data_IF_794815426613
#
_entry.id   IF_794815426613
#
_cell.length_a   1.000
_cell.length_b   1.000
_cell.length_c   1.000
_cell.angle_alpha   90.00
_cell.angle_beta   90.00
_cell.angle_gamma   90.00
#
_symmetry.space_group_name_H-M   'P 1'
#
loop_
_entity.id
_entity.type
_entity.pdbx_description
1 polymer ?
#
# COMPACT_ATOMS: atom_id res chain seq x y z
N UNK A 1 -13.64 13.75 -2.61
CA UNK A 1 -12.52 14.94 -2.22
C UNK A 1 -13.34 16.12 -1.91
N UNK A 2 -14.27 16.89 -2.21
CA UNK A 2 -14.60 18.17 -1.59
C UNK A 2 -15.53 18.27 -1.01
N UNK A 3 -16.12 17.38 -0.84
CA UNK A 3 -17.36 16.96 0.01
C UNK A 3 -17.04 17.03 1.44
N UNK A 4 -17.52 17.49 2.23
CA UNK A 4 -17.52 17.55 4.02
C UNK A 4 -18.76 16.55 4.44
N UNK A 5 -19.11 16.30 5.39
CA UNK A 5 -20.18 15.84 6.04
C UNK A 5 -19.58 16.21 7.42
N UNK A 6 -20.15 17.02 8.11
CA UNK A 6 -19.80 17.50 9.26
C UNK A 6 -20.75 16.64 10.61
N UNK A 7 -21.13 15.37 10.00
CA UNK A 7 -21.68 14.04 11.18
C UNK A 7 -20.25 13.65 12.04
N UNK A 8 -20.84 14.00 13.80
CA UNK A 8 -20.08 13.08 14.14
C UNK A 8 -20.61 11.40 14.60
N UNK A 9 -19.42 10.89 14.69
CA UNK A 9 -19.25 9.51 15.18
C UNK A 9 -18.41 9.28 16.37
N UNK A 10 -18.53 8.33 16.85
CA UNK A 10 -17.66 7.82 17.78
C UNK A 10 -16.84 6.96 17.34
N UNK A 11 -15.40 6.84 17.48
CA UNK A 11 -14.54 5.74 16.99
C UNK A 11 -14.84 4.48 17.53
N UNK A 12 -14.79 3.76 16.95
CA UNK A 12 -15.25 1.82 17.92
C UNK A 12 -13.36 1.70 18.38
N UNK A 13 -12.44 2.62 18.24
CA UNK A 13 -11.40 1.62 18.30
C UNK A 13 -10.72 2.45 19.47
N UNK A 14 -11.05 3.56 20.17
CA UNK A 14 -11.10 4.82 21.17
C UNK A 14 -12.13 5.17 21.70
N UNK A 15 -12.86 5.46 21.10
CA UNK A 15 -13.78 6.22 21.85
C UNK A 15 -14.10 7.78 21.22
N UNK A 16 -13.11 8.16 20.88
CA UNK A 16 -13.03 9.59 20.37
C UNK A 16 -14.07 10.25 18.91
N UNK A 17 -14.13 11.45 19.26
CA UNK A 17 -15.73 11.83 18.43
C UNK A 17 -14.69 12.53 17.29
N UNK A 18 -15.47 11.75 16.09
CA UNK A 18 -14.48 12.22 14.40
C UNK A 18 -15.64 12.90 14.08
N UNK A 19 -15.45 13.55 12.64
CA UNK A 19 -16.13 14.16 12.01
C UNK A 19 -16.10 13.07 10.96
N UNK A 20 -17.32 12.80 9.90
CA UNK A 20 -17.27 11.11 9.26
C UNK A 20 -16.56 11.65 8.00
N UNK A 21 -16.88 12.73 7.47
CA UNK A 21 -16.26 13.23 6.82
C UNK A 21 -14.97 14.32 6.31
N UNK A 22 -14.31 14.83 6.28
CA UNK A 22 -13.39 15.92 6.66
C UNK A 22 -13.10 16.56 5.12
N UNK A 23 -12.97 17.61 4.88
CA UNK A 23 -12.43 18.65 3.47
C UNK A 23 -11.07 17.77 3.15
N UNK A 24 -10.90 17.48 1.73
CA UNK A 24 -9.79 17.36 1.24
C UNK A 24 -9.19 15.67 1.91
N UNK A 25 -10.38 14.91 2.44
CA UNK A 25 -9.28 13.59 2.55
C UNK A 25 -10.67 12.79 1.96
N UNK A 26 -9.70 11.32 1.24
CA UNK A 26 -10.16 10.71 0.42
C UNK A 26 -11.48 9.79 1.69
N UNK A 27 -12.54 9.64 0.87
CA UNK A 27 -13.44 8.81 1.71
C UNK A 27 -13.03 7.38 1.67
N UNK A 28 -12.98 6.64 3.44
CA UNK A 28 -12.57 5.48 2.99
C UNK A 28 -13.33 4.23 2.14
N UNK A 29 -14.84 4.76 2.23
CA UNK A 29 -15.85 4.03 1.06
C UNK A 29 -16.30 4.66 0.99
N UNK A 30 -17.45 4.23 -0.19
CA UNK A 30 -18.80 4.97 -0.64
C UNK A 30 -19.83 4.42 0.29
N UNK A 31 -19.75 3.89 1.34
CA UNK A 31 -20.96 4.00 2.43
C UNK A 31 -21.61 2.18 2.23
N UNK A 32 -22.53 2.28 2.74
CA UNK A 32 -22.89 0.91 3.48
C UNK A 32 -24.02 0.19 2.72
N UNK A 33 -24.36 -0.96 2.40
CA UNK A 33 -24.96 -1.49 1.83
C UNK A 33 -26.64 -1.38 2.28
N UNK A 34 -26.22 -1.50 3.55
CA UNK A 34 -27.96 -0.91 3.95
C UNK A 34 -28.30 0.62 4.20
N UNK A 35 -27.71 1.21 3.93
CA UNK A 35 -27.71 2.86 3.90
C UNK A 35 -27.80 3.50 2.51
N UNK A 36 -27.76 4.54 2.61
CA UNK A 36 -27.39 4.94 0.88
C UNK A 36 -25.97 5.06 0.28
N UNK A 37 -25.66 4.00 0.18
CA UNK A 37 -24.18 4.30 -1.11
C UNK A 37 -23.98 5.54 -1.30
N UNK A 38 -23.21 5.96 -1.76
CA UNK A 38 -22.84 7.36 -2.67
C UNK A 38 -23.59 8.45 -1.74
N UNK A 39 -24.41 8.50 -0.81
CA UNK A 39 -24.48 9.41 -0.18
C UNK A 39 -24.44 9.47 1.34
N UNK A 40 -23.97 8.02 1.90
CA UNK A 40 -23.37 8.47 2.98
C UNK A 40 -22.00 7.76 3.07
N UNK A 41 -21.12 8.01 2.77
CA UNK A 41 -20.08 7.73 2.18
C UNK A 41 -19.00 7.82 3.53
N UNK A 42 -18.06 7.05 4.30
CA UNK A 42 -17.45 6.64 5.02
C UNK A 42 -18.27 6.02 6.43
N UNK A 43 -18.71 4.84 5.58
CA UNK A 43 -19.35 3.87 6.76
C UNK A 43 -18.69 3.31 7.75
N UNK A 44 -17.36 3.13 7.63
CA UNK A 44 -16.35 2.37 8.41
C UNK A 44 -16.14 3.67 9.15
N UNK A 45 -16.25 2.95 10.83
CA UNK A 45 -16.01 3.98 12.04
C UNK A 45 -15.20 3.38 12.84
N UNK A 46 -14.79 2.19 12.85
CA UNK A 46 -13.21 1.91 13.73
C UNK A 46 -12.12 2.66 14.09
N UNK A 47 -12.07 3.59 12.70
CA UNK A 47 -10.90 4.79 13.07
C UNK A 47 -11.51 6.06 12.35
N UNK A 48 -10.76 7.10 12.92
CA UNK A 48 -11.42 8.48 11.77
C UNK A 48 -9.88 8.37 10.57
N UNK A 49 -10.67 8.14 9.73
CA UNK A 49 -10.09 7.86 7.96
C UNK A 49 -9.68 8.99 7.92
N UNK A 50 -9.88 10.02 7.62
CA UNK A 50 -9.40 11.10 7.50
C UNK A 50 -8.03 11.52 7.85
N UNK A 51 -7.51 10.64 9.01
CA UNK A 51 -6.24 10.84 9.80
C UNK A 51 -5.53 10.00 8.95
N UNK A 52 -5.78 9.31 8.05
CA UNK A 52 -4.77 7.69 7.15
C UNK A 52 -4.00 8.45 6.56
N UNK A 53 -2.90 8.29 6.04
CA UNK A 53 -2.10 8.31 5.66
C UNK A 53 -2.03 7.73 4.12
N UNK A 54 -2.33 6.29 3.98
CA UNK A 54 -2.58 5.81 2.68
C UNK A 54 -3.08 6.37 1.71
N UNK A 55 -4.59 6.36 2.41
CA UNK A 55 -6.05 6.43 1.47
C UNK A 55 -5.90 7.99 0.27
N UNK A 56 -5.05 9.03 0.70
CA UNK A 56 -4.98 10.33 -0.24
C UNK A 56 -3.82 9.61 -1.44
N UNK A 57 -2.79 8.71 -1.15
CA UNK A 57 -1.86 8.71 -1.62
C UNK A 57 -2.12 7.45 -2.88
N UNK A 58 -2.50 6.12 -2.03
CA UNK A 58 -3.50 5.12 -3.18
C UNK A 58 -4.48 6.15 -3.92
N UNK A 59 -5.42 6.87 -3.60
CA UNK A 59 -5.99 7.96 -4.85
C UNK A 59 -5.13 8.24 -5.94
N UNK A 60 -3.47 9.32 -5.52
CA UNK A 60 -3.32 9.47 -6.74
C UNK A 60 -2.73 8.91 -7.60
N UNK A 61 -2.50 7.64 -6.92
CA UNK A 61 -1.39 6.65 -7.57
C UNK A 61 -2.29 5.95 -8.89
N UNK A 62 -3.68 5.97 -8.14
CA UNK A 62 -4.52 5.60 -8.86
C UNK A 62 -5.29 6.30 -9.87
N UNK A 63 -5.74 7.61 -9.81
CA UNK A 63 -6.03 8.72 -10.44
C UNK A 63 -4.37 8.64 -11.89
N UNK A 64 -3.15 8.46 -12.08
CA UNK A 64 -2.04 8.19 -12.49
C UNK A 64 -2.07 7.21 -13.13
N UNK A 65 -2.49 6.44 -12.65
CA UNK A 65 -2.27 4.71 -12.98
C UNK A 65 -3.50 4.73 -14.17
N UNK A 66 -4.82 4.69 -13.80
CA UNK A 66 -5.92 4.94 -14.63
C UNK A 66 -5.69 5.58 -15.89
N UNK A 67 -5.40 6.95 -15.71
CA UNK A 67 -4.95 8.08 -16.75
C UNK A 67 -4.15 7.45 -17.94
N UNK A 68 -3.20 6.82 -17.16
CA UNK A 68 -2.51 5.77 -18.32
C UNK A 68 -3.28 4.94 -18.92
N UNK A 69 -3.92 4.01 -18.37
CA UNK A 69 -4.25 3.05 -19.38
C UNK A 69 -5.73 3.94 -20.15
N UNK A 70 -6.56 5.03 -19.70
CA UNK A 70 -6.85 5.36 -21.00
C UNK A 70 -6.35 5.35 -22.31
N UNK A 71 -6.88 4.88 -23.17
CA UNK A 71 -6.82 5.17 -24.67
C UNK A 71 -6.73 7.10 -25.04
N UNK A 72 -5.23 6.57 -25.99
CA UNK A 72 -5.71 8.10 -26.81
C UNK A 72 -7.15 8.59 -27.33
N UNK A 73 -7.81 9.50 -26.66
CA UNK A 73 -8.73 10.25 -27.63
C UNK A 73 -9.22 11.46 -26.65
N UNK A 74 -10.32 12.57 -27.31
CA UNK A 74 -10.31 14.04 -27.13
C UNK A 74 -10.54 13.65 -25.34
N UNK A 75 -10.90 13.16 -24.74
CA UNK A 75 -11.14 13.64 -22.86
C UNK A 75 -10.24 13.49 -22.11
N UNK A 76 -8.65 12.46 -23.06
CA UNK A 76 -7.53 12.29 -21.88
C UNK A 76 -6.98 13.57 -21.34
N UNK A 77 -7.22 14.73 -21.83
CA UNK A 77 -6.44 15.98 -21.25
C UNK A 77 -7.79 16.08 -20.13
N UNK A 78 -9.44 16.31 -20.05
CA UNK A 78 -9.79 16.27 -19.68
C UNK A 78 -9.99 15.60 -18.43
N UNK A 79 -10.15 14.52 -18.66
CA UNK A 79 -9.26 13.38 -17.12
C UNK A 79 -7.75 14.27 -16.47
N UNK A 80 -7.38 14.51 -17.14
CA UNK A 80 -5.51 14.29 -16.75
C UNK A 80 -6.06 15.86 -15.82
N UNK A 81 -6.45 16.72 -16.71
CA UNK A 81 -6.86 18.21 -15.79
C UNK A 81 -8.07 18.05 -14.17
N UNK A 82 -8.87 17.14 -13.98
CA UNK A 82 -9.64 16.71 -13.32
C UNK A 82 -9.02 16.39 -12.13
N UNK A 83 -8.24 15.23 -12.42
CA UNK A 83 -6.89 14.44 -11.50
C UNK A 83 -6.28 15.25 -11.10
N UNK A 84 -5.46 16.07 -11.73
CA UNK A 84 -4.64 16.80 -11.17
C UNK A 84 -5.32 17.97 -10.41
N UNK A 85 -6.29 18.57 -10.42
CA UNK A 85 -7.33 19.49 -9.66
C UNK A 85 -7.30 19.20 -8.06
N UNK A 86 -7.74 17.26 -8.29
CA UNK A 86 -7.74 16.30 -6.96
C UNK A 86 -6.04 16.54 -6.19
N UNK A 87 -5.33 16.14 -7.10
CA UNK A 87 -4.10 15.38 -6.71
C UNK A 87 -3.04 16.62 -6.54
N UNK A 88 -3.20 18.10 -6.49
CA UNK A 88 -2.67 18.60 -6.07
C UNK A 88 -2.72 19.02 -4.72
N UNK A 89 -4.22 19.04 -3.90
CA UNK A 89 -4.75 19.45 -2.71
C UNK A 89 -4.60 18.38 -1.97
N UNK A 90 -4.16 16.99 -2.31
CA UNK A 90 -3.78 16.15 -1.57
C UNK A 90 -2.37 15.91 -1.10
N UNK A 91 -1.37 16.59 -2.47
CA UNK A 91 0.06 16.34 -2.50
C UNK A 91 0.75 17.60 -1.44
N UNK A 92 -0.43 18.41 -1.98
CA UNK A 92 0.07 20.12 -1.26
C UNK A 92 -0.03 19.98 0.56
N UNK A 93 -1.30 19.19 1.01
CA UNK A 93 -1.86 18.93 2.09
C UNK A 93 -0.77 17.81 3.07
N UNK A 94 -0.37 17.20 2.28
CA UNK A 94 0.63 16.09 2.77
C UNK A 94 1.68 16.99 3.29
N UNK A 95 2.37 17.12 2.19
CA UNK A 95 3.97 18.28 2.68
C UNK A 95 3.26 18.87 3.83
N UNK A 96 2.48 19.56 4.32
CA UNK A 96 2.32 20.18 4.81
C UNK A 96 1.77 20.11 5.95
N UNK A 97 1.11 18.82 6.35
CA UNK A 97 0.21 18.33 7.39
C UNK A 97 1.09 17.12 8.06
N UNK A 98 1.64 16.25 7.12
CA UNK A 98 2.34 15.04 7.31
C UNK A 98 3.76 15.12 7.67
N UNK A 99 4.64 15.78 6.73
CA UNK A 99 5.87 15.56 6.62
C UNK A 99 6.91 17.01 8.19
N UNK A 100 6.51 16.06 9.14
CA UNK A 100 6.88 17.03 10.49
C UNK A 100 8.16 17.44 10.74
N UNK A 101 8.85 16.79 9.83
CA UNK A 101 10.30 17.54 9.91
C UNK A 101 11.45 18.05 8.91
N UNK A 102 10.43 18.41 7.38
CA UNK A 102 10.60 18.87 6.78
C UNK A 102 11.71 18.42 5.64
N UNK A 103 11.68 16.85 5.67
CA UNK A 103 12.86 15.82 5.22
C UNK A 103 11.92 15.56 3.79
N UNK A 104 10.62 16.02 3.41
CA UNK A 104 10.22 15.45 2.09
C UNK A 104 9.61 14.03 2.84
N UNK A 105 9.56 13.43 3.50
CA UNK A 105 8.73 12.10 4.03
C UNK A 105 7.39 12.64 4.71
N UNK A 106 6.58 11.53 4.73
CA UNK A 106 5.36 11.86 5.72
C UNK A 106 5.79 11.07 6.78
N UNK A 107 5.23 10.87 7.59
CA UNK A 107 4.81 10.45 9.17
C UNK A 107 3.78 10.04 9.84
N UNK A 108 3.51 8.82 10.22
CA UNK A 108 2.61 8.02 10.81
C UNK A 108 2.83 8.48 12.42
N UNK A 109 1.20 8.70 12.58
CA UNK A 109 1.19 9.32 14.14
C UNK A 109 1.18 8.03 15.46
N UNK A 110 1.98 7.19 15.20
CA UNK A 110 1.56 6.31 15.80
C UNK A 110 0.46 5.23 16.53
N UNK A 111 -0.49 5.75 16.01
CA UNK A 111 -2.03 4.57 15.65
C UNK A 111 -1.76 3.80 14.36
N UNK A 112 -2.77 2.93 13.68
CA UNK A 112 -3.40 2.39 12.75
C UNK A 112 -4.24 3.73 12.45
N UNK A 113 -3.15 4.69 11.13
CA UNK A 113 -3.46 5.31 10.47
C UNK A 113 -3.17 4.82 8.65
N UNK A 114 -3.52 3.67 8.44
CA UNK A 114 -3.30 3.20 7.17
C UNK A 114 -4.10 1.83 6.94
N UNK A 115 -4.15 1.14 6.33
CA UNK A 115 -4.72 -0.26 6.11
C UNK A 115 -4.99 -1.41 6.76
N UNK A 116 -4.15 -1.33 7.15
CA UNK A 116 -3.55 -2.61 8.61
C UNK A 116 -3.81 -1.33 9.73
N UNK A 117 -5.37 -1.82 9.59
CA UNK A 117 -6.06 -0.75 10.44
C UNK A 117 -5.73 -1.56 11.90
N UNK A 118 -5.28 -2.31 12.50
CA UNK A 118 -4.72 -2.76 13.87
C UNK A 118 -3.35 -2.71 14.20
N UNK A 119 -2.61 -2.66 12.98
CA UNK A 119 -0.83 -2.39 13.14
C UNK A 119 -0.51 -1.29 13.26
N UNK A 120 0.55 -0.40 14.46
CA UNK A 120 0.25 0.68 14.31
C UNK A 120 1.98 1.11 13.75
N UNK A 121 2.15 2.08 13.08
CA UNK A 121 3.09 2.18 12.77
C UNK A 121 3.61 4.01 13.05
N UNK A 122 4.66 4.11 13.27
CA UNK A 122 5.62 5.00 13.99
C UNK A 122 6.37 6.13 13.04
N UNK A 123 6.49 7.35 12.95
CA UNK A 123 7.17 7.87 12.05
C UNK A 123 7.36 7.07 11.01
N UNK A 124 8.23 7.89 9.83
CA UNK A 124 8.34 7.01 8.77
C UNK A 124 8.10 5.58 8.86
N UNK A 125 7.16 5.35 8.08
CA UNK A 125 6.94 3.73 7.65
C UNK A 125 7.35 3.06 6.11
N UNK A 126 7.95 2.20 6.16
CA UNK A 126 8.13 1.58 4.98
C UNK A 126 7.04 1.55 3.83
N UNK A 127 6.09 0.94 4.61
CA UNK A 127 4.85 1.07 3.65
C UNK A 127 4.29 2.16 3.07
N UNK A 128 3.78 3.17 4.39
CA UNK A 128 3.56 4.54 3.57
C UNK A 128 4.02 5.24 3.13
N UNK A 129 5.27 5.58 3.84
CA UNK A 129 6.55 6.11 2.72
C UNK A 129 6.77 5.57 1.28
N UNK A 130 6.55 4.70 1.26
CA UNK A 130 7.08 3.94 -0.62
C UNK A 130 6.00 4.31 -1.16
N UNK A 131 4.38 4.07 -0.54
CA UNK A 131 3.08 4.76 -1.16
C UNK A 131 3.75 6.36 -1.43
N UNK A 132 3.74 7.45 -0.43
CA UNK A 132 4.36 8.81 -0.72
C UNK A 132 5.09 9.33 -1.80
N UNK A 133 6.26 8.73 -1.71
CA UNK A 133 7.26 8.53 -3.28
C UNK A 133 6.48 7.96 -4.56
N UNK A 134 5.69 7.09 -4.28
CA UNK A 134 4.99 6.82 -5.53
C UNK A 134 3.69 7.75 -6.07
N UNK A 135 3.16 8.40 -5.05
CA UNK A 135 2.31 9.35 -5.23
C UNK A 135 2.76 10.76 -5.86
N UNK A 136 3.52 10.96 -4.93
CA UNK A 136 4.53 12.05 -5.31
C UNK A 136 5.28 12.25 -6.61
N UNK A 137 5.86 11.27 -7.12
CA UNK A 137 6.38 10.58 -8.35
C UNK A 137 5.06 10.57 -9.31
N UNK A 138 4.05 10.04 -9.17
CA UNK A 138 3.12 9.74 -10.07
C UNK A 138 2.38 11.40 -10.17
N UNK A 139 2.40 12.25 -9.25
CA UNK A 139 2.03 13.80 -9.68
C UNK A 139 2.64 14.67 -10.29
N UNK A 140 4.20 14.23 -10.17
CA UNK A 140 5.30 14.88 -11.17
C UNK A 140 4.90 14.70 -12.44
N UNK A 141 4.65 13.29 -12.83
CA UNK A 141 4.61 12.69 -14.13
C UNK A 141 3.04 13.67 -14.60
N UNK A 142 2.09 13.72 -13.96
CA UNK A 142 0.75 14.16 -14.69
C UNK A 142 1.13 15.53 -14.61
N UNK A 143 1.60 16.60 -13.67
CA UNK A 143 2.03 17.95 -13.65
C UNK A 143 2.99 17.99 -15.16
N UNK A 144 4.21 17.03 -15.71
CA UNK A 144 4.64 17.04 -16.79
C UNK A 144 3.94 17.31 -18.11
N UNK A 145 3.00 16.15 -18.01
CA UNK A 145 2.28 15.41 -19.00
C UNK A 145 1.00 17.09 -19.38
N UNK A 146 0.31 17.67 -18.65
CA UNK A 146 -0.26 19.31 -18.70
C UNK A 146 0.82 20.30 -18.59
N UNK A 147 1.98 19.92 -18.43
CA UNK A 147 3.25 21.37 -18.98
C UNK A 147 2.96 22.23 -17.76
N UNK A 148 2.76 21.67 -16.56
CA UNK A 148 2.82 22.40 -15.08
C UNK A 148 4.03 22.59 -14.71
N UNK A 149 4.70 23.70 -13.60
CA UNK A 149 6.05 23.63 -12.94
C UNK A 149 5.96 21.97 -11.96
N UNK A 150 7.04 21.65 -12.36
CA UNK A 150 7.73 20.62 -11.42
C UNK A 150 8.25 20.72 -10.45
N UNK A 151 9.55 21.18 -10.51
CA UNK A 151 10.76 21.56 -10.09
C UNK A 151 10.69 21.40 -8.40
N UNK A 152 10.09 22.09 -8.02
CA UNK A 152 10.03 21.93 -6.36
C UNK A 152 9.29 20.72 -6.29
N UNK A 153 8.60 20.23 -6.45
CA UNK A 153 7.84 18.85 -6.09
C UNK A 153 9.05 17.64 -6.32
N UNK A 154 9.64 17.65 -8.01
CA UNK A 154 11.43 17.33 -7.53
C UNK A 154 11.75 16.99 -6.87
N UNK A 155 12.24 18.56 -6.27
CA UNK A 155 13.46 18.85 -5.10
C UNK A 155 12.53 17.63 -3.80
N UNK A 156 10.91 18.05 -3.54
CA UNK A 156 11.16 17.16 -2.39
C UNK A 156 11.08 15.47 -2.68
N UNK A 157 11.08 15.62 -4.26
CA UNK A 157 10.88 14.06 -4.08
C UNK A 157 12.30 13.21 -3.82
N UNK A 158 13.27 13.84 -4.14
CA UNK A 158 14.68 13.68 -4.14
C UNK A 158 14.67 13.60 -2.62
N UNK A 159 14.22 14.40 -1.44
CA UNK A 159 14.74 14.84 -0.01
C UNK A 159 13.64 13.32 0.55
N UNK A 160 12.64 13.20 -0.57
CA UNK A 160 11.96 12.37 0.13
C UNK A 160 12.87 10.42 -0.17
N UNK A 161 13.14 10.47 -0.76
CA UNK A 161 14.22 9.37 -1.37
C UNK A 161 15.25 9.22 -0.12
N UNK A 162 16.28 10.62 0.09
CA UNK A 162 17.20 10.27 1.07
C UNK A 162 16.64 10.21 2.40
N UNK A 163 15.37 10.52 2.55
CA UNK A 163 15.21 10.13 4.20
C UNK A 163 14.65 8.89 3.84
N UNK A 164 13.82 8.23 3.28
CA UNK A 164 13.16 7.14 3.31
C UNK A 164 14.63 5.98 3.33
N UNK A 165 15.42 6.02 2.09
CA UNK A 165 16.89 5.00 2.55
C UNK A 165 17.58 5.26 4.05
N UNK A 166 17.82 6.63 3.88
CA UNK A 166 18.43 7.36 5.73
C UNK A 166 17.56 6.51 6.99
N UNK A 167 16.87 6.96 6.83
CA UNK A 167 15.65 6.07 8.04
C UNK A 167 15.76 4.61 8.20
N UNK A 168 15.15 4.01 6.78
CA UNK A 168 14.42 2.54 7.38
C UNK A 168 15.63 1.90 6.51
N UNK A 169 16.25 1.85 5.83
CA UNK A 169 17.58 1.15 4.85
C UNK A 169 18.35 0.46 5.83
N UNK A 170 18.31 -0.72 6.36
CA UNK A 170 19.41 -1.13 7.59
C UNK A 170 20.25 -2.50 6.97
N UNK A 171 20.35 -2.32 5.79
CA UNK A 171 21.81 -3.00 4.77
C UNK A 171 21.10 -4.39 4.25
N UNK A 172 19.97 -4.44 4.65
CA UNK A 172 19.05 -6.01 3.83
C UNK A 172 18.02 -5.55 3.33
N UNK A 173 17.06 -5.01 4.23
CA UNK A 173 15.57 -4.87 3.79
C UNK A 173 15.44 -3.64 4.63
N UNK A 174 14.09 -2.79 4.45
CA UNK A 174 13.88 -1.45 4.99
C UNK A 174 13.07 -1.80 6.24
N UNK A 175 13.46 -1.47 7.50
CA UNK A 175 12.63 -1.41 8.45
C UNK A 175 10.83 -1.26 8.40
N UNK A 176 10.32 -1.46 9.14
CA UNK A 176 8.89 -1.48 9.23
C UNK A 176 8.20 -0.33 9.28
N UNK A 177 9.11 0.31 10.86
CA UNK A 177 8.92 2.20 10.64
C UNK A 177 10.48 2.34 11.32
N UNK A 178 10.09 3.60 12.02
CA UNK A 178 11.20 4.21 12.69
C UNK A 178 11.54 3.70 14.39
N UNK A 179 10.33 3.12 14.63
CA UNK A 179 10.99 2.87 16.47
C UNK A 179 12.12 1.31 15.86
N UNK A 180 13.22 1.47 17.44
CA UNK A 180 13.71 0.58 17.64
C UNK A 180 13.32 -1.16 17.63
N UNK A 181 12.33 -0.97 18.24
CA UNK A 181 11.71 -2.47 19.04
C UNK A 181 11.01 -2.73 17.45
N UNK A 182 11.14 -2.10 16.15
CA UNK A 182 10.17 -2.79 15.04
C UNK A 182 11.34 -2.84 14.00
N UNK A 183 12.42 -2.73 14.11
CA UNK A 183 13.68 -2.96 13.56
C UNK A 183 14.06 -4.20 12.95
N UNK A 184 13.47 -5.22 13.29
CA UNK A 184 13.74 -6.55 12.86
C UNK A 184 12.58 -7.11 12.13
N UNK A 185 11.38 -6.41 12.15
CA UNK A 185 10.05 -6.97 11.54
C UNK A 185 10.03 -6.61 9.59
N UNK A 186 10.35 -7.60 9.21
CA UNK A 186 10.23 -7.85 7.57
C UNK A 186 8.81 -7.45 7.47
N UNK A 187 8.39 -6.56 6.75
CA UNK A 187 7.07 -6.44 6.36
C UNK A 187 6.89 -7.04 4.70
N UNK A 188 5.83 -7.76 4.61
CA UNK A 188 5.55 -8.16 3.58
C UNK A 188 5.44 -7.67 2.15
N UNK A 189 4.78 -5.97 2.69
CA UNK A 189 4.33 -5.70 2.05
C UNK A 189 5.44 -3.73 1.63
N UNK A 190 6.60 -3.98 2.65
CA UNK A 190 7.15 -2.96 2.46
C UNK A 190 7.29 -1.77 1.30
N UNK A 191 7.65 -2.48 0.41
CA UNK A 191 7.39 -2.34 -1.27
C UNK A 191 6.83 -1.75 -1.68
N UNK A 192 5.38 -1.77 -1.27
CA UNK A 192 4.03 -1.15 -1.99
C UNK A 192 4.39 -0.28 -3.07
N UNK A 193 4.26 1.21 -2.99
CA UNK A 193 4.78 1.97 -4.03
C UNK A 193 5.71 1.55 -4.73
N UNK A 194 6.89 0.66 -4.60
CA UNK A 194 7.78 0.74 -5.94
C UNK A 194 7.17 -0.51 -6.35
N UNK A 195 6.63 -0.97 -6.09
CA UNK A 195 5.76 -1.88 -7.09
C UNK A 195 4.80 -1.12 -7.75
N UNK A 196 3.88 0.02 -7.59
CA UNK A 196 2.58 0.14 -7.97
C UNK A 196 3.92 1.08 -8.95
N UNK A 197 4.72 1.67 -8.80
CA UNK A 197 5.72 2.38 -10.17
C UNK A 197 5.83 1.22 -11.10
N UNK A 198 6.79 0.52 -10.44
CA UNK A 198 7.24 -0.68 -11.24
C UNK A 198 5.85 -1.37 -12.16
N UNK A 199 5.42 -1.28 -12.01
CA UNK A 199 3.72 -1.85 -12.66
C UNK A 199 3.34 -0.56 -13.59
N UNK A 200 3.35 0.26 -13.36
CA UNK A 200 3.16 1.75 -14.58
C UNK A 200 4.03 2.18 -15.22
N UNK A 201 5.10 1.04 -15.46
CA UNK A 201 6.83 1.36 -16.25
C UNK A 201 7.29 3.09 -15.76
N UNK A 202 7.05 3.17 -13.80
CA UNK A 202 7.81 4.45 -13.94
C UNK A 202 9.30 3.86 -13.00
N UNK A 203 10.59 4.92 -13.20
CA UNK A 203 11.96 4.48 -12.74
C UNK A 203 11.39 5.06 -10.91
N UNK A 204 12.18 3.85 -10.77
CA UNK A 204 11.96 3.95 -9.17
C UNK A 204 13.71 3.96 -8.62
N UNK A 205 13.99 5.15 -8.07
CA UNK A 205 15.54 5.58 -7.68
C UNK A 205 15.74 4.94 -6.45
N UNK A 206 15.52 3.55 -5.82
CA UNK A 206 16.23 2.58 -4.84
C UNK A 206 17.27 2.03 -6.25
N UNK A 207 18.23 1.12 -5.25
CA UNK A 207 18.77 -0.11 -6.36
C UNK A 207 18.17 -0.82 -6.62
N UNK A 208 18.53 -1.72 -7.59
CA UNK A 208 17.77 -2.90 -8.36
C UNK A 208 18.30 -4.06 -7.17
N UNK A 209 19.93 -4.01 -6.33
CA UNK A 209 20.32 -4.38 -5.40
C UNK A 209 19.67 -4.34 -4.36
N UNK A 210 19.28 -3.37 -3.86
CA UNK A 210 18.26 -3.32 -2.46
C UNK A 210 17.06 -3.51 -2.43
N UNK A 211 16.73 -3.52 -3.71
CA UNK A 211 15.13 -4.32 -3.97
C UNK A 211 15.03 -5.34 -4.11
N UNK A 212 16.19 -5.78 -4.78
CA UNK A 212 16.35 -7.64 -4.63
C UNK A 212 16.44 -8.51 -2.69
N UNK A 213 17.68 -7.54 -2.79
CA UNK A 213 18.02 -8.05 -1.28
C UNK A 213 16.50 -7.84 -0.17
N UNK A 214 15.94 -7.08 -0.44
CA UNK A 214 14.51 -6.56 0.55
C UNK A 214 13.57 -7.94 0.00
N UNK A 215 13.29 -8.30 -1.39
CA UNK A 215 12.63 -9.20 -2.13
C UNK A 215 12.92 -10.66 -1.11
N UNK A 216 14.50 -10.75 -1.27
CA UNK A 216 14.86 -11.85 -1.01
C UNK A 216 14.94 -12.39 0.41
N UNK A 217 14.51 -11.05 1.28
CA UNK A 217 14.04 -11.23 2.38
C UNK A 217 13.05 -11.63 2.69
N UNK A 218 12.24 -10.45 2.34
CA UNK A 218 10.42 -11.38 2.72
C UNK A 218 10.55 -12.30 2.18
N UNK A 219 10.71 -12.78 0.89
CA UNK A 219 10.34 -14.41 0.91
C UNK A 219 11.05 -15.86 1.88
N UNK A 220 13.02 -15.01 2.55
CA UNK A 220 13.35 -16.01 3.27
C UNK A 220 12.10 -16.16 4.26
N UNK A 221 12.12 -14.83 4.91
CA UNK A 221 11.16 -14.61 6.43
C UNK A 221 9.82 -14.75 6.50
N UNK A 222 8.99 -14.05 5.72
CA UNK A 222 7.29 -13.74 5.42
C UNK A 222 6.75 -15.56 4.67
N UNK A 223 8.02 -16.04 3.91
CA UNK A 223 7.38 -17.05 3.27
C UNK A 223 7.63 -18.22 3.33
N UNK A 224 9.00 -18.26 3.44
CA UNK A 224 9.81 -19.93 3.56
C UNK A 224 9.84 -20.28 4.83
N UNK A 225 9.94 -19.37 5.71
CA UNK A 225 9.87 -19.94 7.28
C UNK A 225 8.27 -19.71 7.90
N UNK A 226 7.55 -19.68 7.18
CA UNK A 226 6.46 -19.53 7.65
C UNK A 226 5.41 -20.54 6.88
N UNK A 227 5.42 -21.74 7.64
CA UNK A 227 4.66 -22.75 7.10
C UNK A 227 5.67 -23.72 5.92
N UNK A 228 6.88 -23.37 5.80
CA UNK A 228 7.54 -23.80 4.39
C UNK A 228 6.94 -23.04 3.39
N UNK A 229 6.32 -22.20 2.87
CA UNK A 229 6.01 -21.99 2.10
C UNK A 229 4.58 -22.33 1.57
N UNK A 230 4.51 -22.80 2.21
CA UNK A 230 2.79 -23.84 1.29
C UNK A 230 1.53 -22.78 2.36
N UNK A 231 1.60 -21.47 2.10
CA UNK A 231 0.48 -20.45 2.60
C UNK A 231 0.44 -19.61 2.52
N UNK A 232 1.53 -18.80 1.31
CA UNK A 232 1.37 -17.18 1.22
C UNK A 232 2.59 -16.58 1.87
N UNK A 233 2.45 -14.85 1.83
CA UNK A 233 3.62 -14.38 2.97
C UNK A 233 2.87 -13.92 3.89
N UNK A 234 3.23 -14.57 4.93
CA UNK A 234 2.97 -13.61 6.41
C UNK A 234 2.91 -12.10 6.57
N UNK A 235 2.12 -11.58 6.92
CA UNK A 235 2.49 -10.10 7.15
C UNK A 235 3.56 -9.30 7.94
N UNK A 236 3.88 -9.96 8.67
CA UNK A 236 5.09 -9.77 9.59
C UNK A 236 5.74 -10.21 9.73
N UNK A 237 7.45 -11.05 9.93
CA UNK A 237 8.24 -11.86 10.16
C UNK A 237 9.12 -11.03 10.86
N UNK A 238 9.74 -11.65 12.33
CA UNK A 238 11.33 -10.95 12.93
C UNK A 238 12.26 -11.89 12.69
N UNK A 239 13.18 -11.03 12.49
CA UNK A 239 14.43 -11.67 11.52
C UNK A 239 15.20 -12.62 12.67
N UNK A 240 14.42 -12.91 13.78
CA UNK A 240 14.72 -13.63 15.10
C UNK A 240 13.92 -15.05 14.90
N UNK A 241 13.36 -15.13 13.80
CA UNK A 241 12.59 -16.54 13.65
C UNK A 241 11.47 -16.93 14.20
N UNK A 242 11.01 -15.94 14.38
CA UNK A 242 9.20 -16.09 14.42
C UNK A 242 8.20 -14.89 13.93
N UNK A 243 7.27 -15.41 13.86
CA UNK A 243 5.96 -14.62 13.38
C UNK A 243 5.51 -13.16 14.53
N UNK A 244 5.77 -11.74 13.85
CA UNK A 244 5.52 -10.80 14.72
C UNK A 244 4.35 -11.07 15.29
N UNK A 245 4.14 -10.85 16.65
CA UNK A 245 2.31 -11.11 16.88
C UNK A 245 2.14 -9.63 17.77
N UNK A 246 3.06 -8.70 17.43
CA UNK A 246 2.56 -7.26 17.57
C UNK A 246 0.71 -7.47 17.57
N UNK A 247 0.61 -7.56 16.27
CA UNK A 247 -1.04 -7.16 16.18
C UNK A 247 -1.33 -8.56 15.02
N UNK A 248 -2.89 -8.83 15.33
CA UNK A 248 -3.35 -9.67 14.39
C UNK A 248 -2.99 -9.87 13.36
N UNK A 249 -2.95 -8.60 12.79
CA UNK A 249 -2.87 -8.35 11.00
C UNK A 249 -1.55 -8.66 11.19
N UNK A 250 -0.36 -8.71 11.65
CA UNK A 250 1.27 -9.06 11.32
C UNK A 250 1.20 -10.71 11.18
N UNK A 251 0.40 -11.70 11.96
CA UNK A 251 0.45 -12.61 11.94
C UNK A 251 -0.60 -13.26 10.96
N UNK A 252 -1.32 -12.65 9.91
CA UNK A 252 -1.90 -12.88 9.17
C UNK A 252 -1.08 -13.09 7.76
N UNK A 253 -1.81 -13.68 7.09
CA UNK A 253 -1.37 -13.86 5.28
C UNK A 253 -2.55 -13.10 4.83
N UNK A 254 -2.23 -11.94 4.20
CA UNK A 254 -3.35 -11.51 3.20
C UNK A 254 -3.13 -12.11 1.97
N UNK A 255 -4.32 -12.19 1.30
CA UNK A 255 -4.39 -12.99 -0.09
C UNK A 255 -3.80 -12.38 -1.05
N UNK A 256 -4.69 -10.74 -0.82
CA UNK A 256 -4.11 -9.72 -1.71
C UNK A 256 -2.63 -9.14 -1.75
N UNK A 257 -2.06 -9.48 -0.67
CA UNK A 257 -0.87 -8.82 -0.36
C UNK A 257 0.23 -9.58 -0.78
N UNK A 258 -0.12 -11.11 -1.18
CA UNK A 258 0.57 -12.12 -1.51
C UNK A 258 0.37 -12.19 -2.89
N UNK A 259 -0.16 -12.09 -3.71
CA UNK A 259 -0.59 -11.71 -5.07
C UNK A 259 0.16 -10.63 -5.64
N UNK A 260 0.03 -9.39 -5.25
CA UNK A 260 1.25 -8.33 -5.27
C UNK A 260 1.87 -8.60 -5.11
N UNK A 261 2.57 -8.47 -3.84
CA UNK A 261 4.22 -8.91 -3.66
C UNK A 261 4.96 -9.80 -4.68
N UNK A 262 4.22 -10.96 -5.19
CA UNK A 262 4.61 -12.22 -6.09
C UNK A 262 4.20 -11.65 -7.54
N UNK A 263 3.61 -10.25 -7.62
CA UNK A 263 4.00 -9.38 -9.28
C UNK A 263 4.81 -8.99 -8.98
N UNK A 264 5.15 -8.20 -7.65
CA UNK A 264 6.38 -7.71 -7.50
C UNK A 264 7.85 -8.54 -7.72
N UNK A 265 7.70 -9.09 -7.67
CA UNK A 265 8.80 -10.32 -7.99
C UNK A 265 9.61 -10.98 -9.09
N UNK A 266 7.87 -11.11 -10.03
CA UNK A 266 7.97 -11.44 -11.26
C UNK A 266 8.94 -9.99 -12.18
N UNK A 267 8.27 -8.97 -11.97
CA UNK A 267 8.81 -7.47 -12.39
C UNK A 267 10.24 -7.49 -12.22
N UNK A 268 10.48 -7.93 -10.87
CA UNK A 268 11.83 -8.29 -10.64
C UNK A 268 12.84 -9.37 -11.41
N UNK A 269 12.08 -10.08 -11.96
CA UNK A 269 13.01 -11.65 -12.65
C UNK A 269 13.03 -12.64 -11.52
N UNK A 270 12.48 -12.35 -10.43
CA UNK A 270 12.33 -13.42 -9.89
C UNK A 270 11.37 -14.77 -9.25
N UNK A 271 11.09 -14.99 -10.45
CA UNK A 271 9.84 -16.20 -10.64
C UNK A 271 9.66 -16.85 -10.08
N UNK A 272 10.79 -17.74 -9.78
CA UNK A 272 10.66 -19.10 -8.57
C UNK A 272 10.14 -18.09 -7.27
N UNK A 273 10.73 -17.57 -6.59
CA UNK A 273 10.09 -16.76 -5.55
C UNK A 273 8.76 -16.71 -5.91
N UNK A 274 8.01 -15.92 -6.57
CA UNK A 274 6.77 -15.69 -6.52
C UNK A 274 5.78 -16.47 -7.03
N UNK A 275 6.41 -17.61 -7.81
CA UNK A 275 5.15 -18.17 -7.86
C UNK A 275 5.15 -19.28 -6.53
N UNK A 276 6.28 -19.60 -6.16
CA UNK A 276 6.07 -20.57 -4.67
C UNK A 276 5.42 -20.02 -3.73
N UNK A 277 5.41 -17.90 -4.01
CA UNK A 277 4.75 -17.69 -3.10
C UNK A 277 3.32 -17.67 -3.68
N UNK A 278 2.87 -17.47 -4.41
CA UNK A 278 1.47 -17.36 -4.88
C UNK A 278 0.90 -18.86 -4.96
N UNK A 279 1.39 -19.82 -4.65
CA UNK A 279 1.10 -21.19 -4.76
C UNK A 279 0.65 -21.27 -3.74
N UNK A 280 1.89 -21.16 -2.46
CA UNK A 280 1.15 -21.34 -1.40
C UNK A 280 0.01 -20.97 -0.81
N UNK A 281 -0.32 -19.82 -1.61
CA UNK A 281 -1.49 -19.05 -0.85
C UNK A 281 -3.01 -20.00 -1.55
N UNK A 282 -2.63 -20.58 -3.06
CA UNK A 282 -3.46 -20.83 -3.87
C UNK A 282 -3.95 -22.15 -2.95
N UNK A 283 -3.01 -23.13 -2.58
CA UNK A 283 -2.91 -24.49 -2.42
C UNK A 283 -3.94 -24.23 -0.70
N UNK A 284 -3.36 -23.34 -0.59
CA UNK A 284 -4.26 -23.01 1.39
C UNK A 284 -5.55 -22.68 0.94
N UNK A 285 -5.96 -22.03 0.02
CA UNK A 285 -7.49 -21.78 -0.14
C UNK A 285 -8.05 -22.53 -0.86
N UNK A 286 -7.68 -23.43 -1.94
CA UNK A 286 -7.83 -24.49 -2.84
C UNK A 286 -7.95 -25.98 -2.35
N UNK A 287 -7.08 -26.48 -1.43
CA UNK A 287 -6.96 -27.82 -1.25
C UNK A 287 -6.89 -28.06 0.31
N UNK A 288 -6.55 -27.21 1.10
CA UNK A 288 -6.15 -27.03 2.66
C UNK A 288 -8.02 -26.53 3.59
N UNK A 289 -8.31 -25.49 2.93
CA UNK A 289 -9.05 -24.86 3.81
C UNK A 289 -10.68 -24.54 3.32
N UNK A 290 -10.76 -25.34 2.49
CA UNK A 290 -12.45 -24.92 1.84
C UNK A 290 -12.68 -23.81 1.74
N UNK A 291 -11.38 -22.57 1.19
CA UNK A 291 -12.68 -21.25 0.32
C UNK A 291 -12.55 -21.43 -0.39
N UNK A 292 -12.49 -21.94 -1.86
CA UNK A 292 -13.13 -21.66 -3.13
C UNK A 292 -14.35 -20.40 -3.21
N UNK A 293 -13.88 -19.95 -4.10
CA UNK A 293 -15.00 -18.89 -4.54
C UNK A 293 -15.23 -18.23 -3.29
N UNK A 294 -15.02 -18.10 -2.00
CA UNK A 294 -14.67 -16.88 -0.89
C UNK A 294 -13.81 -16.78 -0.50
N UNK A 295 -13.07 -16.74 -1.08
CA UNK A 295 -11.27 -16.15 -0.63
C UNK A 295 -11.56 -14.96 0.22
N UNK A 296 -10.82 -15.21 1.60
CA UNK A 296 -10.98 -14.26 2.59
C UNK A 296 -9.99 -13.54 2.14
N UNK A 297 -10.30 -11.82 3.10
CA UNK A 297 -8.81 -11.37 2.62
C UNK A 297 -7.52 -11.82 3.61
N UNK A 298 -7.99 -12.87 4.50
CA UNK A 298 -6.28 -13.06 5.39
C UNK A 298 -7.20 -14.81 5.85
N UNK A 299 -5.74 -15.65 5.68
CA UNK A 299 -5.82 -16.40 6.99
C UNK A 299 -4.62 -16.78 7.72
N UNK A 300 -4.65 -17.67 8.48
CA UNK A 300 -3.37 -18.48 9.00
C UNK A 300 -3.13 -19.42 8.80
N UNK A 301 -1.45 -20.24 9.02
CA UNK A 301 -1.10 -21.33 8.86
C UNK A 301 -1.56 -22.51 9.31
N UNK A 302 -2.88 -22.50 10.37
CA UNK A 302 -3.61 -23.73 10.78
C UNK A 302 -5.26 -23.36 10.20
N UNK A 303 -5.46 -22.71 9.44
CA UNK A 303 -6.75 -22.70 8.62
C UNK A 303 -7.41 -21.61 9.38
N UNK A 304 -7.04 -20.60 10.28
CA UNK A 304 -8.44 -20.03 10.46
C UNK A 304 -7.69 -18.49 9.57
N UNK A 305 -9.34 -17.42 9.39
CA UNK A 305 -9.34 -16.97 8.24
C UNK A 305 -10.21 -15.88 8.58
N UNK A 306 -10.59 -14.53 7.90
CA UNK A 306 -10.67 -13.17 8.49
C UNK A 306 -11.83 -12.78 6.88
N UNK A 307 -12.58 -12.07 7.03
CA UNK A 307 -13.48 -11.86 6.09
C UNK A 307 -13.52 -12.81 4.87
N UNK A 308 -14.40 -13.29 4.36
CA UNK A 308 -14.84 -13.93 3.66
C UNK A 308 -15.26 -13.63 1.91
N UNK A 309 -15.17 -13.73 0.89
CA UNK A 309 -15.92 -12.97 -0.30
C UNK A 309 -14.96 -11.97 -0.79
N UNK A 310 -13.53 -11.61 -0.25
CA UNK A 310 -13.24 -10.19 -0.18
C UNK A 310 -12.48 -10.01 -1.36
N UNK A 311 -12.52 -8.56 -1.46
CA UNK A 311 -11.79 -7.80 -2.85
C UNK A 311 -10.60 -7.88 -3.20
N UNK A 312 -9.88 -7.42 -2.04
CA UNK A 312 -8.54 -7.83 -1.86
C UNK A 312 -7.46 -8.49 -2.79
N UNK A 313 -8.01 -10.08 -2.70
CA UNK A 313 -7.32 -11.34 -3.87
C UNK A 313 -7.37 -10.74 -4.84
N UNK A 314 -8.54 -9.94 -5.17
CA UNK A 314 -8.56 -9.73 -7.27
C UNK A 314 -6.79 -8.84 -7.57
N UNK A 315 -6.27 -8.63 -7.15
CA UNK A 315 -4.67 -8.33 -6.96
C UNK A 315 -4.22 -9.51 -7.70
N UNK A 316 -4.59 -11.00 -7.81
CA UNK A 316 -3.89 -11.73 -8.67
C UNK A 316 -3.76 -11.55 -10.07
N UNK A 317 -4.63 -10.47 -10.63
CA UNK A 317 -4.66 -10.00 -12.20
C UNK A 317 -3.46 -9.47 -12.16
N UNK A 318 -2.70 -8.74 -10.88
CA UNK A 318 -1.67 -7.68 -11.35
C UNK A 318 -0.93 -9.11 -11.62
N UNK A 319 -0.41 -10.17 -11.82
CA UNK A 319 0.93 -11.58 -12.01
C UNK A 319 0.41 -11.43 -13.30
N UNK A 320 -0.82 -11.30 -13.82
CA UNK A 320 -0.72 -11.73 -15.33
C UNK A 320 -0.51 -10.27 -16.32
N UNK A 321 -0.66 -8.98 -15.23
CA UNK A 321 0.17 -7.92 -15.99
C UNK A 321 1.78 -8.20 -15.80
N UNK A 322 2.44 -7.89 -15.00
CA UNK A 322 3.50 -8.58 -15.02
C UNK A 322 4.13 -9.33 -16.14
N UNK A 323 3.58 -10.38 -16.11
CA UNK A 323 3.72 -11.84 -17.41
C UNK A 323 3.76 -10.54 -18.52
N UNK A 324 2.51 -9.94 -18.57
CA UNK A 324 2.36 -9.54 -19.86
C UNK A 324 3.34 -8.53 -20.38
N UNK A 325 3.55 -7.55 -19.14
CA UNK A 325 4.78 -7.10 -19.61
C UNK A 325 6.15 -7.03 -20.21
N UNK A 326 6.20 -8.30 -19.10
CA UNK A 326 8.03 -8.92 -19.62
C UNK A 326 7.92 -9.23 -21.11
N UNK A 327 6.34 -9.84 -21.72
CA UNK A 327 6.43 -10.49 -22.91
C UNK A 327 6.97 -9.20 -24.08
N UNK A 328 6.37 -8.56 -23.44
CA UNK A 328 6.92 -6.59 -24.64
C UNK A 328 7.85 -6.40 -25.04
N UNK A 329 8.43 -6.74 -23.61
CA UNK A 329 10.24 -6.12 -23.54
C UNK A 329 10.74 -6.83 -24.82
#
# INVERSE_FOLDING_TARGET
MDRVDNNIATSLADGEQMTIKSVDRIPHDMGHPMADPWIHTNAYILHDTGRWKDLNLKFVISCYRDWKLIELGSEKGQVLEFFLGKCTKIVDGALECWDKDNDGMIENDGFADQTYDVWKMTGTSAYCGSLWIAALSSYIEMLKQSGLPTKHYEEKLEMAYDAYIGKLWNGTFFKFDELPENSKIVMADQLCGFWAMTAMDEPVQISKDKMKSALDTIFKYNVQMYNNGRCGAVNGYLTSERVDGSSIQSEEVWAGITYALSAMMIEKGMDEQAFKTSEGLFESIWHRFPLQYQTPEAITSDGMYRALGYMRPLSIWAIQHALDRRYRE
#
